data_IF_321108237566
#
_entry.id   IF_321108237566
#
_cell.length_a   1.000
_cell.length_b   1.000
_cell.length_c   1.000
_cell.angle_alpha   90.00
_cell.angle_beta   90.00
_cell.angle_gamma   90.00
#
_symmetry.space_group_name_H-M   'P 1'
#
loop_
_entity.id
_entity.type
_entity.pdbx_description
1 polymer ?
#
# COMPACT_ATOMS: atom_id res chain seq x y z
N UNK A 1 -30.32 -15.95 41.91
CA UNK A 1 -30.56 -14.68 40.94
C UNK A 1 -29.05 -14.51 40.69
N UNK A 2 -28.12 -15.81 39.44
CA UNK A 2 -26.65 -15.85 39.28
C UNK A 2 -25.95 -14.50 38.36
N UNK A 3 -25.00 -14.53 38.82
CA UNK A 3 -24.29 -13.33 38.53
C UNK A 3 -23.23 -13.57 37.18
N UNK A 4 -24.45 -13.31 36.60
CA UNK A 4 -23.86 -13.22 34.88
C UNK A 4 -24.68 -12.34 34.07
N UNK A 5 -25.08 -11.18 34.47
CA UNK A 5 -25.44 -10.04 33.62
C UNK A 5 -24.99 -8.99 33.60
N UNK A 6 -23.35 -9.33 33.78
CA UNK A 6 -22.83 -7.54 32.74
C UNK A 6 -22.50 -6.99 32.05
N UNK A 7 -22.89 -6.15 31.13
CA UNK A 7 -22.88 -5.85 30.06
C UNK A 7 -21.28 -5.95 29.74
N UNK A 8 -21.10 -6.50 28.38
CA UNK A 8 -19.50 -6.97 27.84
C UNK A 8 -19.28 -5.28 27.98
N UNK A 9 -17.99 -4.59 27.96
CA UNK A 9 -17.49 -3.62 27.95
C UNK A 9 -17.69 -3.17 26.02
N UNK A 10 -17.96 -2.09 25.87
CA UNK A 10 -17.40 -2.01 24.68
C UNK A 10 -16.30 -1.83 23.62
N UNK A 11 -16.18 -3.05 22.72
CA UNK A 11 -15.02 -3.30 22.09
C UNK A 11 -14.14 -1.48 21.55
N UNK A 12 -12.60 -1.39 22.31
CA UNK A 12 -12.17 -0.47 21.73
C UNK A 12 -12.07 -0.25 20.28
N UNK A 13 -12.58 0.62 19.57
CA UNK A 13 -12.69 0.90 18.16
C UNK A 13 -11.34 1.69 17.88
N UNK A 14 -10.84 1.21 16.90
CA UNK A 14 -8.73 1.56 16.19
C UNK A 14 -9.39 2.96 16.27
N UNK A 15 -8.52 4.13 16.37
CA UNK A 15 -8.97 5.44 15.71
C UNK A 15 -8.54 5.47 14.27
N UNK A 16 -9.33 6.28 13.85
CA UNK A 16 -9.73 6.46 12.03
C UNK A 16 -8.40 6.65 11.55
N UNK A 17 -8.44 6.48 10.15
CA UNK A 17 -7.16 6.69 9.61
C UNK A 17 -7.47 7.97 9.59
N UNK A 18 -6.16 8.73 9.57
CA UNK A 18 -6.13 10.35 9.24
C UNK A 18 -5.22 10.32 7.60
N UNK A 19 -4.40 9.78 7.87
CA UNK A 19 -3.11 10.13 6.89
C UNK A 19 -2.68 8.85 6.18
N UNK A 20 -1.97 8.87 5.57
CA UNK A 20 -0.71 7.79 4.53
C UNK A 20 0.23 8.15 3.77
N UNK A 21 1.48 7.47 3.75
CA UNK A 21 2.48 7.39 3.19
C UNK A 21 2.31 6.95 1.73
N UNK A 22 2.95 7.86 0.46
CA UNK A 22 2.81 7.05 -0.51
C UNK A 22 3.46 7.63 -1.64
N UNK A 23 3.48 7.02 -3.07
CA UNK A 23 4.52 7.84 -3.85
C UNK A 23 3.50 8.29 -4.98
N UNK A 24 2.69 9.70 -5.58
CA UNK A 24 2.05 10.20 -6.26
C UNK A 24 2.69 9.88 -7.76
N UNK A 25 1.66 9.34 -9.04
CA UNK A 25 2.07 8.81 -9.86
C UNK A 25 1.89 9.95 -10.51
N UNK A 26 0.66 10.82 -11.22
CA UNK A 26 0.35 12.27 -11.65
C UNK A 26 1.69 13.22 -11.66
N UNK A 27 2.19 13.17 -13.07
CA UNK A 27 3.27 14.39 -12.30
C UNK A 27 3.36 14.92 -14.24
N UNK A 28 4.45 16.11 -14.77
CA UNK A 28 4.56 16.48 -16.09
C UNK A 28 4.76 15.11 -17.38
N UNK A 29 5.21 14.16 -16.79
CA UNK A 29 5.42 13.11 -17.75
C UNK A 29 4.59 12.01 -18.08
N UNK A 30 3.38 11.45 -16.30
CA UNK A 30 2.53 10.91 -16.45
C UNK A 30 1.20 10.77 -17.04
N UNK A 31 1.24 12.65 -16.96
CA UNK A 31 -0.27 13.00 -16.93
C UNK A 31 -0.93 12.75 -18.12
N UNK A 32 -0.51 13.13 -19.24
CA UNK A 32 -1.47 13.14 -20.29
C UNK A 32 -1.68 11.37 -21.08
N UNK A 33 -0.50 10.36 -20.49
CA UNK A 33 -0.94 8.80 -20.53
C UNK A 33 -1.56 8.68 -19.87
N UNK A 34 -1.59 8.99 -18.69
CA UNK A 34 -2.55 8.17 -17.69
C UNK A 34 -4.24 8.62 -17.63
N UNK A 35 -3.93 9.93 -18.14
CA UNK A 35 -5.54 10.58 -18.32
C UNK A 35 -6.17 9.77 -19.96
N UNK A 36 -4.93 9.86 -21.20
CA UNK A 36 -6.02 8.84 -22.25
C UNK A 36 -6.30 7.72 -21.93
N UNK A 37 -5.37 6.94 -21.59
CA UNK A 37 -5.67 5.72 -21.04
C UNK A 37 -7.00 5.20 -20.00
N UNK A 38 -6.86 5.65 -18.92
CA UNK A 38 -8.19 5.99 -18.28
C UNK A 38 -9.23 6.70 -18.68
N UNK A 39 -9.13 7.65 -19.17
CA UNK A 39 -10.34 7.91 -20.25
C UNK A 39 -10.98 6.82 -21.35
N UNK A 40 -10.04 5.88 -22.30
CA UNK A 40 -10.27 4.84 -22.72
C UNK A 40 -10.66 4.10 -22.03
N UNK A 41 -10.57 3.41 -20.72
CA UNK A 41 -11.04 2.38 -20.31
C UNK A 41 -12.42 2.95 -19.66
N UNK A 42 -12.60 3.96 -18.80
CA UNK A 42 -14.04 4.50 -18.72
C UNK A 42 -15.16 4.59 -19.50
N UNK A 43 -14.65 5.12 -20.92
CA UNK A 43 -15.56 5.13 -22.02
C UNK A 43 -16.53 3.10 -22.35
N UNK A 44 -15.00 2.38 -22.29
CA UNK A 44 -15.86 1.30 -22.12
C UNK A 44 -16.44 0.30 -21.31
N UNK A 45 -15.84 0.58 -20.07
CA UNK A 45 -16.43 -0.18 -18.95
C UNK A 45 -17.33 0.69 -18.13
N UNK A 46 -17.99 2.12 -18.83
CA UNK A 46 -19.17 2.53 -17.82
C UNK A 46 -20.21 2.17 -18.04
N UNK A 47 -20.90 1.94 -17.23
CA UNK A 47 -22.40 2.28 -17.74
C UNK A 47 -23.04 3.35 -18.46
N UNK A 48 -23.36 2.83 -20.00
CA UNK A 48 -23.54 3.75 -20.99
C UNK A 48 -25.21 3.67 -20.22
N UNK A 49 -26.68 4.62 -20.99
CA UNK A 49 -27.95 4.64 -20.43
C UNK A 49 -28.32 3.43 -21.53
N UNK A 50 -28.95 2.17 -20.73
CA UNK A 50 -29.06 1.02 -21.64
C UNK A 50 -28.12 -0.51 -22.16
N UNK A 51 -28.41 -1.41 -22.59
CA UNK A 51 -27.38 -2.08 -23.07
C UNK A 51 -27.72 -1.99 -24.63
N UNK A 52 -26.34 -1.83 -25.32
CA UNK A 52 -26.40 -1.95 -27.06
C UNK A 52 -27.15 -3.32 -26.72
N UNK A 53 -28.45 -3.57 -27.15
CA UNK A 53 -29.33 -4.83 -27.96
C UNK A 53 -28.04 -4.88 -28.98
N UNK A 54 -27.07 -5.86 -28.95
CA UNK A 54 -26.87 -6.20 -30.40
C UNK A 54 -26.95 -8.14 -30.22
N UNK A 55 -28.27 -8.37 -30.84
CA UNK A 55 -27.89 -9.84 -30.79
C UNK A 55 -28.48 -10.91 -29.46
N UNK A 56 -28.81 -10.06 -28.85
CA UNK A 56 -29.43 -10.68 -27.40
C UNK A 56 -28.19 -11.96 -26.41
N UNK A 57 -26.85 -11.41 -27.09
CA UNK A 57 -26.10 -11.85 -26.23
C UNK A 57 -25.32 -10.88 -25.22
N UNK A 58 -25.33 -10.53 -24.26
CA UNK A 58 -24.65 -10.16 -23.06
C UNK A 58 -23.00 -9.49 -22.97
N UNK A 59 -22.74 -9.00 -24.02
CA UNK A 59 -21.29 -8.86 -24.16
C UNK A 59 -20.53 -8.52 -22.31
N UNK A 60 -20.05 -9.78 -22.53
CA UNK A 60 -18.76 -9.57 -21.17
C UNK A 60 -18.10 -9.20 -21.15
N UNK A 61 -17.82 -8.37 -22.55
CA UNK A 61 -16.51 -7.50 -22.37
C UNK A 61 -16.51 -6.23 -21.42
N UNK A 62 -17.96 -5.84 -21.57
CA UNK A 62 -18.31 -4.20 -20.41
C UNK A 62 -18.55 -4.45 -19.14
N UNK A 63 -17.74 -4.25 -18.14
CA UNK A 63 -18.15 -4.11 -16.52
C UNK A 63 -19.66 -3.14 -16.43
N UNK A 64 -20.20 -2.47 -16.98
CA UNK A 64 -21.41 -1.45 -16.70
C UNK A 64 -21.17 -0.72 -15.45
N UNK A 65 -20.12 -0.13 -14.91
CA UNK A 65 -19.79 0.23 -13.85
C UNK A 65 -20.12 2.16 -13.93
N UNK A 66 -20.77 2.48 -12.96
CA UNK A 66 -20.86 4.29 -12.77
C UNK A 66 -19.75 4.60 -13.06
N UNK A 67 -19.66 5.49 -13.28
CA UNK A 67 -18.60 6.93 -13.08
C UNK A 67 -17.90 6.93 -11.79
N UNK A 68 -18.73 7.11 -10.88
CA UNK A 68 -17.88 7.22 -9.67
C UNK A 68 -17.07 6.29 -9.22
N UNK A 69 -17.36 5.09 -9.45
CA UNK A 69 -16.46 4.03 -9.36
C UNK A 69 -15.31 4.00 -9.73
N UNK A 70 -14.39 4.81 -11.25
CA UNK A 70 -13.60 5.11 -11.35
C UNK A 70 -12.67 6.34 -10.60
N UNK A 71 -11.48 6.06 -10.65
CA UNK A 71 -10.68 6.74 -9.60
C UNK A 71 -10.38 8.35 -10.18
N UNK A 72 -10.43 9.38 -9.81
CA UNK A 72 -10.16 10.58 -10.74
C UNK A 72 -8.66 10.76 -10.32
N UNK A 73 -8.18 11.53 -11.92
CA UNK A 73 -6.72 11.02 -12.41
C UNK A 73 -5.71 11.25 -11.13
N UNK A 74 -5.82 13.07 -10.62
CA UNK A 74 -5.34 13.08 -9.19
C UNK A 74 -5.37 12.52 -7.67
N UNK A 75 -6.01 11.71 -7.86
CA UNK A 75 -5.62 10.58 -6.56
C UNK A 75 -5.04 9.28 -6.68
N UNK A 76 -4.44 8.92 -8.34
CA UNK A 76 -3.59 7.95 -8.11
C UNK A 76 -2.14 8.29 -7.64
N UNK A 77 -2.00 6.84 -7.01
CA UNK A 77 -0.58 6.84 -6.24
C UNK A 77 -0.37 5.66 -5.76
N UNK A 78 0.93 5.22 -5.18
CA UNK A 78 1.22 3.73 -4.70
C UNK A 78 1.23 4.14 -2.89
N UNK A 79 0.28 3.35 -2.27
CA UNK A 79 -0.29 3.42 -0.93
C UNK A 79 1.20 2.44 -0.06
N UNK A 80 1.75 3.03 0.62
CA UNK A 80 3.40 2.46 1.47
C UNK A 80 3.03 2.14 2.63
N UNK A 81 1.90 2.80 3.53
CA UNK A 81 1.65 2.25 4.84
C UNK A 81 0.33 3.99 4.92
N UNK A 82 -0.60 3.28 6.16
CA UNK A 82 -1.25 4.18 6.93
C UNK A 82 -1.03 4.43 8.04
N UNK A 83 -1.75 5.75 8.47
CA UNK A 83 -1.84 6.22 10.23
C UNK A 83 -2.70 6.60 10.43
N UNK A 84 -2.58 6.86 11.29
CA UNK A 84 -4.00 7.81 12.27
C UNK A 84 -3.03 8.76 13.59
N UNK A 85 -2.65 9.75 13.18
CA UNK A 85 -1.46 10.90 13.12
C UNK A 85 -2.57 12.11 14.03
N UNK A 86 -2.61 12.46 15.52
CA UNK A 86 -2.65 13.68 15.68
C UNK A 86 -1.99 15.32 15.25
N UNK A 87 -2.36 16.31 15.35
CA UNK A 87 -1.34 17.26 14.23
C UNK A 87 -0.04 17.30 14.71
N UNK A 88 0.16 17.18 16.12
CA UNK A 88 1.22 17.14 16.77
C UNK A 88 2.32 15.58 16.03
N UNK A 89 2.18 14.73 16.10
CA UNK A 89 2.69 13.48 15.45
C UNK A 89 2.85 13.82 14.30
N UNK A 90 1.99 14.73 13.34
CA UNK A 90 1.46 15.01 11.62
C UNK A 90 3.11 15.74 11.86
N UNK A 91 3.12 16.42 12.67
CA UNK A 91 4.30 17.54 12.40
C UNK A 91 5.94 16.73 12.46
N UNK A 92 5.86 15.97 13.69
CA UNK A 92 7.06 15.29 13.72
C UNK A 92 7.02 13.91 12.28
N UNK A 93 5.83 13.46 11.91
CA UNK A 93 5.77 12.69 10.80
C UNK A 93 6.94 13.08 9.78
N UNK A 94 6.41 14.74 9.43
CA UNK A 94 6.79 15.57 8.08
C UNK A 94 7.89 15.76 8.56
N UNK A 95 8.74 16.49 9.50
CA UNK A 95 10.08 16.56 9.91
C UNK A 95 10.46 15.40 9.72
N UNK A 96 10.58 14.11 10.42
CA UNK A 96 11.14 12.42 10.04
C UNK A 96 11.08 12.13 8.56
N UNK A 97 10.08 12.13 7.76
CA UNK A 97 10.16 12.39 6.01
C UNK A 97 11.32 13.61 5.85
N UNK A 98 11.67 14.57 5.78
CA UNK A 98 12.81 15.57 5.50
C UNK A 98 14.00 15.07 6.43
N UNK A 99 14.21 14.36 7.45
CA UNK A 99 15.55 13.95 7.88
C UNK A 99 16.05 12.82 7.55
N UNK A 100 14.95 11.89 6.72
CA UNK A 100 15.73 10.80 6.08
C UNK A 100 16.75 10.74 4.94
N UNK A 101 17.96 9.88 5.01
CA UNK A 101 19.09 9.88 3.68
C UNK A 101 18.21 9.29 2.71
N UNK A 102 17.43 9.17 2.11
CA UNK A 102 17.34 8.94 0.78
C UNK A 102 18.06 8.65 -0.27
N UNK A 103 19.30 8.94 -0.41
CA UNK A 103 20.50 8.70 -1.26
C UNK A 103 20.61 7.51 -0.76
N UNK A 104 21.12 7.40 0.27
CA UNK A 104 21.75 6.03 1.63
C UNK A 104 20.58 4.89 1.06
N UNK A 105 19.30 5.43 1.09
CA UNK A 105 18.28 4.28 1.03
C UNK A 105 18.17 4.02 -0.49
N UNK A 106 18.57 4.65 -1.24
CA UNK A 106 18.41 4.35 -3.02
C UNK A 106 19.98 3.64 -3.58
N UNK A 107 20.56 3.91 -2.86
CA UNK A 107 21.79 2.61 -2.86
C UNK A 107 21.93 1.46 -2.22
N UNK A 108 21.17 1.07 -1.01
CA UNK A 108 20.71 0.13 -0.76
C UNK A 108 20.20 -0.97 -1.69
N UNK A 109 18.95 -0.47 -1.89
CA UNK A 109 17.67 -0.59 -2.97
C UNK A 109 18.56 -1.43 -4.19
N UNK A 110 19.49 -0.68 -4.44
CA UNK A 110 20.22 -0.83 -5.87
C UNK A 110 20.77 -2.00 -5.49
N UNK A 111 21.69 -2.28 -4.25
CA UNK A 111 22.61 -3.50 -3.64
C UNK A 111 21.48 -4.81 -3.58
N UNK A 112 20.16 -4.51 -3.19
CA UNK A 112 19.47 -5.80 -2.96
C UNK A 112 18.75 -5.97 -4.49
N UNK A 113 18.11 -5.08 -4.97
CA UNK A 113 18.20 -5.18 -6.51
C UNK A 113 19.54 -6.16 -7.67
N UNK A 114 20.45 -5.84 -7.27
CA UNK A 114 21.81 -6.24 -7.83
C UNK A 114 21.60 -7.99 -7.28
N UNK A 115 21.34 -8.06 -5.75
CA UNK A 115 22.02 -9.78 -5.44
C UNK A 115 20.82 -10.87 -5.81
N UNK A 116 19.62 -10.06 -5.94
CA UNK A 116 18.27 -10.67 -6.30
C UNK A 116 18.59 -11.78 -7.88
N UNK A 117 19.18 -10.72 -8.42
CA UNK A 117 19.49 -10.47 -9.74
C UNK A 117 20.95 -11.84 -10.18
N UNK A 118 21.64 -11.64 -9.10
CA UNK A 118 22.87 -12.55 -9.14
C UNK A 118 22.22 -14.17 -8.77
N UNK A 119 21.33 -14.29 -8.14
CA UNK A 119 20.89 -15.71 -7.39
C UNK A 119 19.84 -16.19 -8.58
N UNK A 120 19.26 -16.04 -9.43
CA UNK A 120 18.22 -15.95 -10.44
C UNK A 120 19.22 -16.30 -11.77
N UNK A 121 20.29 -15.95 -11.95
CA UNK A 121 21.00 -16.03 -12.99
C UNK A 121 22.40 -16.36 -12.93
N UNK A 122 22.79 -17.56 -13.06
CA UNK A 122 24.09 -18.88 -12.70
C UNK A 122 24.95 -18.51 -14.07
N UNK A 123 24.57 -18.27 -14.75
CA UNK A 123 24.85 -18.61 -16.25
C UNK A 123 24.55 -17.25 -17.29
N UNK A 124 25.72 -16.57 -17.08
CA UNK A 124 25.87 -15.21 -18.38
C UNK A 124 27.12 -14.59 -17.89
N UNK A 125 28.18 -14.07 -18.17
CA UNK A 125 28.94 -12.70 -18.07
C UNK A 125 28.36 -11.69 -18.90
N UNK A 126 28.67 -10.63 -18.15
CA UNK A 126 28.73 -9.32 -18.88
C UNK A 126 27.93 -8.47 -19.39
N UNK A 127 27.26 -7.66 -18.36
CA UNK A 127 26.65 -6.07 -18.54
C UNK A 127 27.79 -5.67 -17.49
N UNK A 128 28.05 -4.38 -18.23
CA UNK A 128 28.46 -2.98 -17.60
C UNK A 128 27.72 -2.26 -16.60
N UNK A 129 28.61 -2.55 -14.83
CA UNK A 129 27.93 -2.16 -14.31
C UNK A 129 27.95 -0.40 -14.34
N UNK A 130 26.92 0.16 -15.45
CA UNK A 130 26.70 1.41 -15.63
C UNK A 130 26.35 1.82 -13.61
N UNK A 131 27.14 2.97 -13.26
CA UNK A 131 26.03 3.74 -11.76
C UNK A 131 25.18 4.53 -12.08
N UNK A 132 24.02 3.12 -12.35
CA UNK A 132 22.55 3.61 -11.78
C UNK A 132 22.04 4.54 -10.25
N UNK A 133 23.21 4.33 -8.81
CA UNK A 133 22.79 4.43 -7.93
C UNK A 133 21.71 5.67 -7.56
N UNK A 134 22.03 6.67 -8.76
CA UNK A 134 21.59 8.27 -8.41
C UNK A 134 20.52 8.26 -9.52
N UNK A 135 19.74 7.55 -9.97
CA UNK A 135 18.97 7.93 -11.38
C UNK A 135 17.46 7.19 -10.57
N UNK A 136 16.32 8.42 -11.38
CA UNK A 136 15.50 8.22 -10.38
C UNK A 136 14.83 7.34 -11.07
N UNK A 137 14.05 6.31 -10.16
CA UNK A 137 12.95 5.64 -10.36
C UNK A 137 12.09 5.54 -11.56
N UNK A 138 12.24 5.31 -12.51
CA UNK A 138 11.59 5.04 -14.07
C UNK A 138 10.77 3.85 -14.10
N UNK A 139 9.65 4.40 -13.64
CA UNK A 139 8.29 2.95 -14.26
C UNK A 139 7.61 3.00 -15.28
N UNK A 140 6.76 1.98 -15.70
CA UNK A 140 5.46 1.75 -16.72
C UNK A 140 4.47 1.13 -15.40
N UNK A 141 3.06 1.72 -15.89
CA UNK A 141 2.36 0.76 -14.77
C UNK A 141 1.50 0.58 -16.01
N UNK A 142 1.66 -0.84 -15.77
CA UNK A 142 0.96 -1.86 -16.08
C UNK A 142 -0.02 -3.25 -15.42
N UNK A 143 -0.80 -3.90 -16.07
CA UNK A 143 -1.64 -4.93 -15.90
C UNK A 143 -2.65 -4.80 -15.46
N UNK A 144 -3.61 -5.40 -14.98
CA UNK A 144 -5.03 -5.02 -14.68
C UNK A 144 -5.05 -6.49 -13.75
N UNK A 145 -5.06 -6.05 -12.50
CA UNK A 145 -6.00 -7.35 -11.29
C UNK A 145 -6.81 -6.98 -10.51
N UNK A 146 -7.49 -7.74 -10.12
CA UNK A 146 -8.82 -7.81 -9.63
C UNK A 146 -8.82 -7.92 -8.00
N UNK A 147 -9.46 -7.23 -6.78
CA UNK A 147 -9.39 -7.96 -5.56
C UNK A 147 -11.11 -7.60 -4.86
N UNK A 148 -11.66 -8.54 -4.08
CA UNK A 148 -10.54 -9.59 -3.26
C UNK A 148 -10.27 -11.09 -4.47
N UNK A 149 -11.53 -10.80 -5.46
CA UNK A 149 -11.43 -11.91 -6.60
C UNK A 149 -11.81 -11.68 -7.79
N UNK A 150 -11.30 -12.86 -8.64
CA UNK A 150 -11.84 -12.10 -10.32
C UNK A 150 -13.26 -12.41 -10.81
N UNK A 151 -14.06 -12.86 -9.82
CA UNK A 151 -15.06 -13.16 -10.38
C UNK A 151 -16.36 -12.41 -9.34
N UNK A 152 -15.73 -11.63 -8.41
CA UNK A 152 -16.48 -11.08 -7.49
C UNK A 152 -15.78 -9.65 -7.26
N UNK A 153 -15.14 -8.70 -7.72
CA UNK A 153 -14.24 -7.72 -7.31
C UNK A 153 -14.66 -6.83 -7.24
N UNK A 154 -14.28 -5.78 -6.35
CA UNK A 154 -14.58 -4.56 -5.84
C UNK A 154 -13.83 -3.47 -5.79
N UNK A 155 -12.25 -3.78 -6.55
CA UNK A 155 -11.43 -2.92 -6.91
C UNK A 155 -10.70 -3.49 -8.27
N UNK A 156 -10.34 -2.80 -8.96
CA UNK A 156 -9.09 -2.89 -10.03
C UNK A 156 -8.27 -2.15 -9.54
N UNK A 157 -6.89 -2.79 -9.89
CA UNK A 157 -5.81 -2.27 -9.69
C UNK A 157 -4.48 -2.35 -10.80
N UNK A 158 -3.71 -1.06 -10.85
CA UNK A 158 -2.47 -1.58 -11.66
C UNK A 158 -1.31 -1.59 -11.19
N UNK A 159 0.43 -2.27 -11.75
CA UNK A 159 1.43 -2.61 -10.97
C UNK A 159 2.11 -2.11 -11.61
N UNK A 160 2.98 -1.41 -10.85
CA UNK A 160 4.00 -0.59 -11.23
C UNK A 160 5.36 -1.66 -11.36
N UNK A 161 5.93 -1.35 -12.55
CA UNK A 161 7.09 -2.36 -13.45
C UNK A 161 8.26 -1.51 -13.39
N UNK A 162 9.20 -1.54 -12.74
CA UNK A 162 10.64 -1.02 -12.75
C UNK A 162 11.60 -1.67 -13.01
N UNK A 163 12.50 -1.68 -13.76
CA UNK A 163 13.04 -2.27 -15.19
C UNK A 163 14.39 -2.95 -13.82
N UNK A 164 14.72 -1.95 -13.47
CA UNK A 164 15.77 -1.96 -12.30
C UNK A 164 15.87 -2.94 -10.96
N UNK A 165 14.10 -2.89 -10.74
CA UNK A 165 14.13 -4.10 -9.38
C UNK A 165 14.48 -2.93 -8.41
N UNK A 166 15.09 -1.86 -8.34
CA UNK A 166 15.10 -1.21 -7.03
C UNK A 166 13.86 -0.23 -6.15
N UNK A 167 12.88 0.22 -7.00
CA UNK A 167 11.32 0.69 -6.36
C UNK A 167 11.22 -0.24 -5.83
N UNK A 168 10.82 -1.55 -5.25
CA UNK A 168 10.27 -2.77 -4.51
C UNK A 168 10.84 -2.31 -3.25
N UNK A 169 12.25 -2.85 -3.02
CA UNK A 169 13.39 -2.92 -1.79
C UNK A 169 13.72 -1.60 -1.66
N UNK A 170 13.28 -0.75 -1.95
CA UNK A 170 13.31 1.21 -1.56
C UNK A 170 11.90 1.36 -0.83
N UNK A 171 11.09 0.84 -1.50
CA UNK A 171 9.64 1.29 -0.74
C UNK A 171 9.44 0.69 0.15
N UNK A 172 9.77 -0.69 0.56
CA UNK A 172 9.95 -1.57 1.74
C UNK A 172 10.83 -1.28 2.87
N UNK A 173 11.95 0.02 2.42
CA UNK A 173 12.73 0.09 3.72
C UNK A 173 12.33 1.34 3.87
N UNK A 174 11.64 2.15 3.11
CA UNK A 174 11.16 3.19 3.52
C UNK A 174 9.93 3.39 4.50
N UNK A 175 8.57 2.33 3.64
CA UNK A 175 7.87 2.25 5.07
C UNK A 175 8.23 1.66 6.41
N UNK A 176 9.27 0.76 5.98
CA UNK A 176 9.96 0.16 7.33
C UNK A 176 10.33 1.15 8.56
N UNK A 177 10.94 2.11 7.65
CA UNK A 177 11.51 3.54 8.78
C UNK A 177 10.42 3.78 9.57
N UNK A 178 9.12 4.24 9.09
CA UNK A 178 8.17 4.76 8.89
C UNK A 178 6.95 3.85 10.01
N UNK A 179 7.96 2.87 9.98
CA UNK A 179 6.84 1.72 11.22
C UNK A 179 7.87 1.60 12.24
N UNK A 180 9.12 1.50 12.14
CA UNK A 180 10.39 1.60 13.54
C UNK A 180 10.05 2.97 14.15
N UNK A 181 9.95 4.15 13.68
CA UNK A 181 9.05 5.53 13.83
C UNK A 181 8.05 5.25 14.66
N UNK A 182 7.11 4.75 14.81
CA UNK A 182 5.93 4.02 15.49
C UNK A 182 4.63 5.29 14.65
N UNK A 183 5.07 5.86 13.44
CA UNK A 183 4.02 6.43 12.34
C UNK A 183 2.86 5.56 11.58
N UNK A 184 3.58 4.73 11.68
CA UNK A 184 2.51 3.46 10.46
C UNK A 184 2.16 1.91 11.65
N UNK A 185 0.62 1.95 11.30
CA UNK A 185 0.47 1.39 12.67
C UNK A 185 1.14 -0.24 11.75
N UNK A 186 1.34 -1.14 12.63
CA UNK A 186 1.58 -2.85 12.16
C UNK A 186 0.31 -3.30 12.11
N UNK A 187 0.15 -3.75 10.86
CA UNK A 187 -0.78 -4.26 10.59
C UNK A 187 -0.41 -5.88 10.81
N UNK A 188 0.59 -6.61 11.21
CA UNK A 188 1.02 -7.65 11.91
C UNK A 188 0.87 -7.24 13.42
N UNK A 189 -0.18 -7.52 14.27
CA UNK A 189 -0.35 -8.44 15.95
C UNK A 189 -1.12 -7.03 16.43
N UNK A 190 -2.31 -7.46 17.04
CA UNK A 190 -3.06 -7.82 17.94
C UNK A 190 -4.23 -8.20 18.55
N UNK A 191 -4.34 -9.35 18.47
CA UNK A 191 -5.19 -9.43 19.76
C UNK A 191 -4.54 -10.02 21.43
N UNK A 192 -5.21 -8.99 22.03
CA UNK A 192 -5.37 -8.82 23.22
C UNK A 192 -3.65 -9.14 23.84
N UNK A 193 -3.45 -8.16 24.62
CA UNK A 193 -2.54 -7.67 26.16
C UNK A 193 -3.40 -7.15 26.90
N UNK A 194 -4.00 -7.34 28.01
CA UNK A 194 -4.44 -6.78 29.22
C UNK A 194 -2.67 -6.10 30.10
N UNK A 195 -2.72 -5.56 30.94
CA UNK A 195 -1.96 -5.09 31.70
C UNK A 195 -2.16 -5.68 32.94
N UNK A 196 -1.21 -6.60 33.20
CA UNK A 196 -1.51 -7.02 35.15
C UNK A 196 -1.53 -5.76 35.47
N UNK A 197 -2.35 -5.55 36.70
CA UNK A 197 -2.16 -4.15 37.49
C UNK A 197 -1.23 -4.93 38.76
N UNK A 198 -0.43 -4.79 38.90
CA UNK A 198 0.37 -4.62 40.18
C UNK A 198 -0.24 -3.99 41.32
N UNK A 199 -0.47 -5.14 42.56
CA UNK A 199 -0.74 -4.95 43.96
C UNK A 199 -0.21 -5.58 44.45
N UNK A 200 1.01 -5.10 45.38
CA UNK A 200 1.40 -6.47 46.71
C UNK A 200 0.85 -6.38 47.62
N UNK A 201 0.89 -7.90 48.08
CA UNK A 201 0.33 -8.16 49.36
C UNK A 201 1.38 -8.63 50.15
N UNK A 202 1.90 -8.22 51.26
CA UNK A 202 2.78 -8.30 52.25
C UNK A 202 2.05 -9.92 52.95
N UNK A 203 3.00 -10.36 53.39
CA UNK A 203 2.53 -11.40 54.68
C UNK A 203 4.37 -11.52 54.87
N UNK A 204 4.46 -11.37 55.89
CA UNK A 204 5.96 -11.87 56.91
C UNK A 204 6.05 -13.05 57.57
N UNK A 205 6.93 -13.27 58.31
CA UNK A 205 7.56 -14.71 59.33
C UNK A 205 8.29 -15.69 58.36
N UNK A 206 9.80 -15.83 58.74
CA UNK A 206 10.36 -15.60 59.76
C UNK A 206 12.01 -16.31 59.51
N UNK A 207 12.94 -15.48 59.81
CA UNK A 207 13.91 -16.01 60.79
C UNK A 207 15.11 -16.89 59.86
N UNK A 208 16.37 -16.75 59.80
CA UNK A 208 17.26 -16.01 60.23
C UNK A 208 18.88 -16.49 60.15
N UNK A 209 20.55 -15.53 60.26
CA UNK A 209 21.10 -15.60 60.27
C UNK A 209 22.45 -15.95 58.76
N UNK A 210 23.12 -14.55 58.92
CA UNK A 210 24.74 -14.55 58.85
C UNK A 210 25.45 -15.09 58.24
N UNK A 211 26.20 -14.62 57.54
CA UNK A 211 27.59 -13.92 57.84
C UNK A 211 28.40 -13.25 56.69
N UNK A 212 29.28 -12.32 57.02
CA UNK A 212 30.43 -11.56 56.46
C UNK A 212 31.27 -12.26 55.13
N UNK A 213 31.22 -11.44 54.04
CA UNK A 213 32.37 -11.25 53.01
C UNK A 213 33.64 -11.91 53.24
N UNK A 214 34.44 -11.55 52.19
CA UNK A 214 34.88 -11.33 50.93
C UNK A 214 35.55 -12.59 49.65
N UNK A 215 35.96 -13.20 48.60
CA UNK A 215 37.01 -13.29 47.88
C UNK A 215 36.38 -13.41 46.29
N UNK A 216 37.73 -13.12 45.82
CA UNK A 216 37.80 -12.60 44.23
C UNK A 216 37.55 -14.06 43.34
N UNK A 217 37.41 -14.63 42.50
CA UNK A 217 38.10 -15.19 41.08
C UNK A 217 37.08 -14.76 39.81
N UNK A 218 38.13 -14.48 39.06
CA UNK A 218 37.17 -14.21 37.55
C UNK A 218 36.33 -15.84 36.95
N UNK A 219 35.61 -15.22 36.16
CA UNK A 219 35.20 -16.12 35.20
C UNK A 219 33.90 -15.90 34.53
N UNK A 220 34.72 -15.51 32.90
CA UNK A 220 34.10 -15.06 31.96
C UNK A 220 32.36 -16.00 31.63
N UNK A 221 31.35 -15.35 31.59
CA UNK A 221 30.23 -16.01 31.28
C UNK A 221 29.99 -15.56 29.63
N UNK A 222 30.33 -15.95 28.96
CA UNK A 222 29.36 -15.90 27.74
C UNK A 222 28.36 -16.87 27.67
N UNK A 223 27.40 -16.06 27.47
CA UNK A 223 25.97 -16.78 27.43
C UNK A 223 25.49 -16.72 25.87
N UNK A 224 26.32 -18.39 25.82
CA UNK A 224 25.71 -19.18 24.78
C UNK A 224 24.22 -18.70 24.45
N UNK A 225 23.92 -18.49 23.26
CA UNK A 225 22.78 -17.90 22.98
C UNK A 225 22.15 -19.25 22.09
N UNK A 226 21.96 -20.47 23.13
CA UNK A 226 21.40 -21.68 22.52
C UNK A 226 20.55 -22.60 23.63
N UNK A 227 19.19 -22.23 23.48
CA UNK A 227 18.17 -22.52 24.24
C UNK A 227 17.13 -21.07 24.88
N UNK A 228 16.58 -20.67 24.12
CA UNK A 228 15.85 -20.10 24.52
C UNK A 228 14.44 -20.77 24.55
N UNK A 229 13.53 -21.40 25.19
CA UNK A 229 12.59 -22.07 24.88
C UNK A 229 11.74 -21.56 23.94
N UNK A 230 10.59 -22.72 23.32
CA UNK A 230 10.04 -22.04 21.85
C UNK A 230 9.21 -21.16 22.08
N UNK A 231 8.55 -21.73 24.00
CA UNK A 231 7.36 -20.56 24.21
C UNK A 231 8.11 -19.20 24.20
N UNK A 232 8.81 -19.00 24.75
CA UNK A 232 9.30 -17.64 24.93
C UNK A 232 9.86 -16.75 23.40
N UNK A 233 10.71 -17.74 22.29
CA UNK A 233 10.87 -17.53 21.30
C UNK A 233 9.51 -17.06 20.45
N UNK A 234 8.27 -17.32 20.63
CA UNK A 234 6.98 -17.10 20.21
C UNK A 234 6.06 -16.05 21.15
N UNK A 235 6.86 -15.94 22.03
CA UNK A 235 6.15 -14.47 22.82
C UNK A 235 7.33 -13.21 22.07
N UNK A 236 8.26 -13.24 22.01
CA UNK A 236 9.37 -12.31 21.60
C UNK A 236 9.26 -12.49 19.88
N UNK A 237 8.18 -12.82 18.98
CA UNK A 237 8.38 -12.89 17.88
C UNK A 237 7.91 -11.29 17.37
N UNK A 238 8.72 -10.51 17.38
CA UNK A 238 7.73 -9.03 17.27
C UNK A 238 7.16 -9.72 15.55
N UNK A 239 5.80 -9.36 14.95
CA UNK A 239 5.02 -9.58 14.23
C UNK A 239 5.77 -8.70 12.89
N UNK A 240 6.04 -9.36 11.91
CA UNK A 240 6.41 -9.27 10.94
C UNK A 240 5.45 -8.65 10.13
N UNK A 241 5.76 -7.27 9.92
CA UNK A 241 4.79 -6.72 8.56
C UNK A 241 4.46 -6.88 7.67
N UNK A 242 2.80 -7.36 7.17
CA UNK A 242 2.42 -7.51 5.79
C UNK A 242 3.14 -7.52 4.94
N UNK A 243 3.69 -8.55 3.96
CA UNK A 243 4.62 -7.83 2.43
C UNK A 243 3.75 -6.75 1.92
N UNK A 244 4.67 -5.78 1.34
CA UNK A 244 4.05 -4.80 0.91
C UNK A 244 3.29 -5.14 -0.93
N UNK A 245 2.25 -4.53 -1.07
CA UNK A 245 1.86 -4.70 -2.39
C UNK A 245 1.83 -3.35 -3.20
N UNK A 246 2.55 -3.22 -3.68
CA UNK A 246 2.84 -1.60 -4.90
C UNK A 246 1.28 -2.13 -5.88
N UNK A 247 0.55 -0.99 -5.54
CA UNK A 247 -0.41 -1.35 -6.89
C UNK A 247 -0.68 0.38 -6.58
N UNK A 248 -1.86 0.94 -7.76
CA UNK A 248 -2.01 1.72 -8.23
C UNK A 248 -4.15 1.69 -8.03
N UNK A 249 -4.85 1.85 -7.38
CA UNK A 249 -6.09 1.35 -7.54
C UNK A 249 -6.60 2.73 -8.55
N UNK A 250 -7.91 1.68 -9.76
CA UNK A 250 -8.11 2.83 -11.13
C UNK A 250 -9.55 2.50 -10.51
N UNK A 251 -10.42 1.60 -10.05
CA UNK A 251 -11.57 1.11 -9.72
C UNK A 251 -12.09 0.72 -8.54
N UNK A 252 -13.07 1.30 -8.00
CA UNK A 252 -13.24 1.18 -6.49
C UNK A 252 -14.42 1.10 -6.33
N UNK A 253 -15.44 -0.09 -6.21
CA UNK A 253 -17.06 0.10 -5.87
C UNK A 253 -16.98 -0.20 -4.71
N UNK A 254 -16.61 0.38 -3.80
CA UNK A 254 -16.56 0.11 -2.54
C UNK A 254 -17.38 1.55 -2.00
N UNK A 255 -17.03 2.64 -2.97
CA UNK A 255 -17.47 4.13 -2.22
C UNK A 255 -19.06 4.04 -3.07
N UNK A 256 -19.24 3.25 -3.87
CA UNK A 256 -20.54 3.42 -4.51
C UNK A 256 -21.67 3.47 -3.98
N UNK A 257 -22.37 4.00 -3.66
CA UNK A 257 -23.62 4.18 -2.87
C UNK A 257 -24.87 3.03 -4.18
N UNK A 258 -25.41 1.86 -2.42
CA UNK A 258 -26.08 1.34 -3.45
C UNK A 258 -27.10 1.96 -4.18
N UNK A 259 -27.84 1.29 -5.62
CA UNK A 259 -28.87 1.90 -5.88
C UNK A 259 -30.19 1.24 -5.47
N UNK A 260 -30.47 1.70 -4.65
CA UNK A 260 -32.07 1.49 -4.24
C UNK A 260 -33.01 1.23 -5.15
N UNK A 261 -32.63 -0.20 -6.19
CA UNK A 261 -33.68 -0.94 -6.68
C UNK A 261 -34.92 -0.22 -6.28
N UNK A 262 -35.93 0.23 -6.87
CA UNK A 262 -37.47 0.58 -6.54
C UNK A 262 -37.65 -0.76 -7.61
N UNK A 263 -37.97 -1.78 -6.40
CA UNK A 263 -38.69 -2.88 -6.30
C UNK A 263 -39.82 -2.71 -5.35
N UNK A 264 -41.18 -2.94 -6.09
CA UNK A 264 -42.31 -3.20 -5.39
C UNK A 264 -42.64 -3.51 -3.83
N UNK A 265 -43.18 -2.90 -3.13
CA UNK A 265 -43.71 -2.63 -2.03
C UNK A 265 -44.01 -4.36 -1.60
N UNK A 266 -43.15 -5.58 -1.05
CA UNK A 266 -43.71 -6.71 -0.58
C UNK A 266 -42.08 -7.58 -0.10
N UNK A 267 -41.56 -7.15 0.80
CA UNK A 267 -40.97 -8.52 2.03
C UNK A 267 -40.51 -7.66 2.79
N UNK A 268 -40.42 -7.38 4.73
CA UNK A 268 -39.60 -6.91 4.96
C UNK A 268 -38.39 -7.61 5.60
N UNK A 269 -37.10 -8.02 4.88
CA UNK A 269 -35.86 -8.27 5.22
C UNK A 269 -35.09 -7.59 5.32
N UNK A 270 -34.23 -7.46 6.46
CA UNK A 270 -32.80 -6.62 6.56
C UNK A 270 -32.29 -6.93 5.43
N UNK A 271 -32.46 -5.93 4.61
CA UNK A 271 -31.65 -6.34 3.20
C UNK A 271 -30.19 -5.06 3.86
N UNK A 272 -29.38 -5.63 4.12
CA UNK A 272 -28.15 -4.55 3.87
C UNK A 272 -27.35 -4.60 2.65
N UNK A 273 -27.37 -3.14 2.37
CA UNK A 273 -26.51 -2.85 0.82
C UNK A 273 -26.11 -3.38 0.26
N UNK A 274 -26.17 -4.46 -0.25
CA UNK A 274 -24.85 -5.58 -0.94
C UNK A 274 -24.42 -4.30 -1.61
N UNK A 275 -22.82 -4.66 -1.01
CA UNK A 275 -21.78 -3.90 -2.01
C UNK A 275 -21.89 -4.82 -3.45
N UNK A 276 -22.00 -3.31 -4.25
CA UNK A 276 -21.63 -3.97 -5.38
C UNK A 276 -19.99 -4.11 -6.24
N UNK A 277 -20.10 -5.67 -6.46
CA UNK A 277 -19.16 -6.26 -7.55
C UNK A 277 -19.16 -6.61 -8.83
N UNK A 278 -18.04 -6.74 -9.30
CA UNK A 278 -18.43 -7.30 -10.76
C UNK A 278 -17.35 -8.45 -10.77
N UNK A 279 -17.63 -8.59 -12.62
CA UNK A 279 -16.78 -9.99 -12.86
C UNK A 279 -15.91 -9.13 -13.44
N UNK A 280 -14.26 -9.72 -13.33
CA UNK A 280 -13.28 -9.31 -13.87
C UNK A 280 -12.73 -10.25 -14.61
N UNK A 281 -13.04 -11.07 -14.68
CA UNK A 281 -11.69 -12.29 -15.18
C UNK A 281 -11.48 -12.23 -16.69
N UNK A 282 -12.33 -11.90 -17.57
CA UNK A 282 -12.16 -11.46 -19.15
C UNK A 282 -11.48 -10.56 -19.12
N UNK A 283 -11.26 -9.31 -17.79
CA UNK A 283 -9.87 -8.68 -18.16
C UNK A 283 -8.76 -8.70 -17.20
N UNK A 284 -8.85 -9.64 -16.64
CA UNK A 284 -7.39 -9.56 -15.55
C UNK A 284 -6.66 -11.35 -16.01
N UNK A 285 -7.89 -12.16 -16.85
CA UNK A 285 -7.22 -13.24 -17.77
C UNK A 285 -6.19 -12.68 -19.01
N UNK A 286 -6.57 -11.39 -19.88
CA UNK A 286 -5.72 -10.61 -20.67
C UNK A 286 -4.47 -10.01 -20.22
N UNK A 287 -4.27 -10.20 -18.80
CA UNK A 287 -3.14 -9.72 -18.50
C UNK A 287 -2.24 -10.68 -17.37
N UNK A 288 -2.73 -11.97 -17.22
CA UNK A 288 -2.14 -12.89 -15.99
C UNK A 288 -1.00 -13.63 -16.28
N UNK A 289 -0.57 -13.56 -17.38
CA UNK A 289 0.25 -14.89 -17.96
C UNK A 289 2.00 -14.53 -17.25
N UNK A 290 1.98 -13.31 -16.60
CA UNK A 290 3.57 -13.01 -15.99
C UNK A 290 3.68 -13.21 -14.85
N UNK A 291 3.18 -13.54 -13.70
CA UNK A 291 2.66 -14.14 -12.56
C UNK A 291 3.04 -15.82 -12.55
N UNK A 292 3.45 -16.50 -12.92
CA UNK A 292 4.13 -17.52 -12.67
C UNK A 292 5.63 -17.71 -12.72
N UNK A 293 6.28 -17.57 -11.74
CA UNK A 293 7.68 -18.11 -11.67
C UNK A 293 8.12 -19.26 -10.96
N UNK A 294 7.47 -20.16 -11.61
CA UNK A 294 7.60 -21.45 -11.91
C UNK A 294 7.80 -22.02 -13.24
N UNK A 295 8.95 -22.71 -13.66
CA UNK A 295 9.21 -23.64 -14.58
C UNK A 295 7.88 -23.85 -15.61
N UNK A 296 8.02 -24.16 -16.57
CA UNK A 296 7.02 -24.18 -17.56
C UNK A 296 7.67 -24.11 -19.51
N UNK A 297 8.86 -25.65 -19.69
CA UNK A 297 9.01 -25.68 -20.66
C UNK A 297 7.95 -25.99 -22.11
N UNK A 298 7.42 -24.72 -23.07
CA UNK A 298 6.80 -25.61 -24.39
C UNK A 298 6.71 -23.58 -25.04
N UNK A 299 6.65 -23.75 -26.10
CA UNK A 299 6.74 -22.36 -26.58
C UNK A 299 5.08 -22.52 -27.14
N UNK A 300 4.68 -21.29 -26.93
CA UNK A 300 3.15 -20.86 -27.77
C UNK A 300 3.33 -18.87 -27.88
N UNK A 301 2.73 -19.07 -29.24
CA UNK A 301 3.09 -17.53 -29.20
C UNK A 301 2.06 -17.22 -29.94
N UNK A 302 1.36 -16.32 -28.36
CA UNK A 302 0.29 -15.10 -28.18
C UNK A 302 0.94 -14.36 -28.00
N UNK A 303 1.10 -12.95 -27.82
CA UNK A 303 1.81 -11.69 -27.63
C UNK A 303 0.52 -10.90 -26.66
N UNK A 304 0.43 -11.58 -25.26
CA UNK A 304 -0.57 -11.73 -23.96
C UNK A 304 -0.15 -10.03 -23.75
N UNK A 305 -0.95 -8.83 -24.52
CA UNK A 305 -0.53 -7.54 -24.42
C UNK A 305 -1.33 -7.21 -22.62
N UNK A 306 -0.66 -7.21 -21.89
CA UNK A 306 -0.65 -6.57 -20.33
C UNK A 306 -1.12 -5.02 -21.13
N UNK A 307 -2.11 -4.85 -20.26
CA UNK A 307 -2.70 -3.76 -19.97
C UNK A 307 -1.97 -2.26 -19.80
N UNK A 308 -1.48 -1.18 -20.53
CA UNK A 308 -0.13 -0.65 -20.31
C UNK A 308 -1.06 0.70 -20.15
N UNK A 309 -1.09 1.62 -18.65
CA UNK A 309 -1.67 2.69 -18.48
C UNK A 309 -0.72 4.02 -18.72
N UNK A 310 0.64 3.44 -18.62
CA UNK A 310 1.93 4.77 -18.52
C UNK A 310 2.98 4.19 -18.86
N UNK A 311 3.73 4.74 -19.36
CA UNK A 311 5.54 3.95 -19.99
C UNK A 311 6.14 4.91 -19.59
N UNK A 312 7.31 4.30 -19.16
CA UNK A 312 8.60 4.95 -18.59
C UNK A 312 8.92 6.32 -17.79
N UNK A 313 7.63 6.79 -16.77
CA UNK A 313 7.99 8.01 -16.17
C UNK A 313 8.81 7.47 -14.83
N UNK A 314 8.88 9.01 -14.55
CA UNK A 314 9.86 9.01 -13.16
C UNK A 314 8.81 9.02 -11.66
N UNK A 315 8.84 8.19 -11.14
CA UNK A 315 8.69 8.71 -9.90
C UNK A 315 9.36 9.86 -8.79
N UNK A 316 8.75 10.91 -8.58
CA UNK A 316 9.42 12.37 -8.35
C UNK A 316 9.11 12.87 -6.60
N UNK A 317 8.56 11.90 -6.01
CA UNK A 317 8.41 12.42 -4.90
C UNK A 317 7.77 11.32 -3.89
N UNK A 318 8.01 11.47 -2.60
CA UNK A 318 7.32 10.85 -1.51
C UNK A 318 6.43 11.80 -0.87
N UNK A 319 5.00 11.09 -0.58
CA UNK A 319 4.14 12.72 -0.25
C UNK A 319 3.63 11.65 1.28
N UNK A 320 3.57 12.50 2.79
CA UNK A 320 2.17 12.39 3.69
C UNK A 320 1.44 12.96 2.73
N UNK A 321 -0.31 12.32 3.06
CA UNK A 321 -1.05 12.66 2.39
C UNK A 321 -2.40 12.82 3.44
N UNK A 322 -3.13 13.66 3.26
CA UNK A 322 -4.43 13.36 4.46
C UNK A 322 -5.76 12.81 3.46
N UNK A 323 -5.97 11.91 4.50
CA UNK A 323 -7.09 11.05 3.75
C UNK A 323 -8.49 11.96 3.25
N UNK A 324 -9.10 11.54 2.60
CA UNK A 324 -10.21 11.63 1.75
C UNK A 324 -9.84 13.04 0.55
N UNK A 325 -9.65 12.61 -0.65
CA UNK A 325 -9.36 13.52 -1.85
C UNK A 325 -10.23 14.70 -2.02
N UNK A 326 -9.69 15.55 -2.21
CA UNK A 326 -10.95 16.91 -2.59
C UNK A 326 -11.02 16.98 -4.07
N UNK A 327 -12.55 17.43 -4.18
CA UNK A 327 -12.80 18.11 -5.96
C UNK A 327 -11.86 19.63 -6.40
N UNK A 328 -11.87 19.23 -6.74
CA UNK A 328 -10.63 20.59 -7.66
C UNK A 328 -11.63 21.69 -8.09
N UNK A 329 -11.61 22.78 -8.31
CA UNK A 329 -12.63 23.54 -9.04
C UNK A 329 -12.02 23.78 -10.06
N UNK A 330 -12.52 24.06 -11.20
CA UNK A 330 -11.71 23.75 -12.78
C UNK A 330 -11.37 25.76 -12.77
N UNK A 331 -12.07 26.52 -12.44
CA UNK A 331 -12.04 28.07 -12.87
C UNK A 331 -10.64 28.33 -12.02
N UNK A 332 -10.32 27.58 -10.83
CA UNK A 332 -9.65 27.80 -9.87
C UNK A 332 -7.50 27.66 -10.56
N UNK A 333 -7.60 26.77 -11.35
CA UNK A 333 -6.67 26.70 -12.50
C UNK A 333 -6.29 27.33 -13.54
N UNK A 334 -5.84 28.32 -13.88
CA UNK A 334 -5.66 29.36 -15.39
C UNK A 334 -4.83 28.07 -16.50
N UNK A 335 -4.01 26.90 -15.93
CA UNK A 335 -3.78 25.98 -16.68
C UNK A 335 -4.49 25.02 -17.10
N UNK A 336 -5.58 24.35 -16.80
CA UNK A 336 -6.63 23.56 -16.22
C UNK A 336 -6.39 22.08 -16.13
N UNK A 337 -5.60 22.17 -15.57
CA UNK A 337 -4.95 20.77 -14.41
C UNK A 337 -6.14 20.63 -13.60
N UNK A 338 -6.52 21.21 -13.00
CA UNK A 338 -7.92 20.99 -12.22
C UNK A 338 -8.73 20.43 -12.42
N UNK A 339 -9.17 20.31 -13.91
CA UNK A 339 -10.09 19.78 -15.00
C UNK A 339 -10.17 18.27 -15.02
N UNK A 340 -8.33 18.34 -15.17
CA UNK A 340 -7.61 16.76 -16.23
C UNK A 340 -7.51 16.08 -14.95
N UNK A 341 -7.22 17.07 -13.29
CA UNK A 341 -6.96 15.81 -12.70
C UNK A 341 -8.19 15.73 -11.43
N UNK A 342 -9.23 16.36 -11.26
CA UNK A 342 -10.89 15.76 -10.86
C UNK A 342 -10.50 16.20 -9.21
N UNK A 343 -9.54 14.97 -8.98
CA UNK A 343 -9.96 15.04 -7.48
C UNK A 343 -8.31 14.78 -6.96
N UNK A 344 -7.79 14.94 -5.46
CA UNK A 344 -6.45 15.29 -5.56
C UNK A 344 -6.60 15.07 -3.98
N UNK A 345 -5.86 14.10 -3.09
CA UNK A 345 -5.20 14.40 -1.96
C UNK A 345 -4.20 15.55 -1.71
N UNK A 346 -5.06 16.01 -0.23
CA UNK A 346 -3.76 17.47 -0.05
C UNK A 346 -2.47 16.52 0.77
N UNK A 347 -1.35 16.84 0.34
CA UNK A 347 0.05 16.37 0.44
C UNK A 347 0.41 17.52 1.63
N UNK A 348 0.81 16.93 3.09
CA UNK A 348 0.94 17.78 4.55
C UNK A 348 2.31 18.08 4.40
N UNK A 349 2.82 16.95 3.37
CA UNK A 349 4.31 17.03 3.55
C UNK A 349 4.92 16.21 2.39
N UNK A 350 5.76 16.84 1.72
CA UNK A 350 6.32 16.40 0.41
C UNK A 350 7.90 16.11 0.42
N UNK A 351 8.15 15.16 -0.16
CA UNK A 351 10.13 15.06 -0.34
C UNK A 351 10.28 15.06 -1.76
N UNK A 352 11.00 15.13 -2.19
CA UNK A 352 11.54 15.03 -3.70
C UNK A 352 12.75 14.09 -3.74
N UNK A 353 12.72 12.98 -4.83
CA UNK A 353 13.30 12.08 -4.86
C UNK A 353 14.58 12.78 -5.81
N UNK A 354 14.32 13.77 -6.89
CA UNK A 354 15.35 13.97 -7.53
C UNK A 354 16.11 15.14 -6.83
N UNK A 355 17.55 15.32 -6.97
CA UNK A 355 18.50 16.11 -6.58
C UNK A 355 18.44 17.92 -7.49
N UNK A 356 18.17 17.31 -8.85
CA UNK A 356 18.41 18.32 -9.26
C UNK A 356 17.18 19.38 -9.61
N UNK A 357 15.97 19.09 -8.58
CA UNK A 357 15.15 20.00 -8.77
C UNK A 357 15.30 21.06 -7.22
N UNK A 358 15.87 20.96 -6.41
CA UNK A 358 15.82 21.33 -4.90
C UNK A 358 16.32 22.99 -5.46
N UNK A 359 16.64 23.34 -6.30
CA UNK A 359 17.48 24.56 -6.64
C UNK A 359 16.66 25.88 -7.25
N UNK A 360 15.06 25.23 -7.22
CA UNK A 360 13.85 26.14 -7.88
C UNK A 360 13.00 27.02 -7.08
N UNK A 361 13.22 26.76 -5.84
CA UNK A 361 12.65 27.18 -4.78
C UNK A 361 12.85 28.03 -3.86
N UNK A 362 14.00 28.80 -4.26
CA UNK A 362 14.18 29.92 -3.24
C UNK A 362 13.33 31.69 -3.40
N UNK A 363 12.57 32.01 -3.08
CA UNK A 363 12.30 33.12 -3.15
C UNK A 363 13.26 34.64 -2.78
N UNK A 364 13.89 35.14 -3.43
CA UNK A 364 14.81 36.56 -2.98
C UNK A 364 13.34 37.48 -2.30
#
# INVERSE_FOLDING_TARGET
MTENDRPRPPANKSPPLTHFLCLPLVNSVSISQLEKSIAKFKELHQSSHGPPEVNGQISTARLGLPSTAFRPLGTLHLTLGVMSLTKERLEEASAFLQSLDLESLMHEAQKVATSSHRQSQAHSPHISQTSTSNTPFSISLKSLHALPRNDSATILHASPVDPTGRLYPFCVMLRDKFIEAGFILNEGGKKDKKPLSQNPKINSTQSAHAILSPLNASSHRQVSSKNLDPYTIAITREPKPRPLLLHATLVNTIYVKGRKQNQDKQQKGKSSSKRMTFDARNLVSQSLDNQSLVVATSPKPASHRSYIWARNFPINSICICEMGAKKLHPDADKRGLNERLGEQYLAVAQRTLNPSERSSRHPR
#
